data_IF_310646019877
#
_entry.id   IF_310646019877
#
_cell.length_a   1.000
_cell.length_b   1.000
_cell.length_c   1.000
_cell.angle_alpha   90.00
_cell.angle_beta   90.00
_cell.angle_gamma   90.00
#
_symmetry.space_group_name_H-M   'P 1'
#
loop_
_entity.id
_entity.type
_entity.pdbx_description
1 polymer ?
#
# COMPACT_ATOMS: atom_id res chain seq x y z
N UNK A 1 1.38 8.09 -6.91
CA UNK A 1 0.65 6.77 -7.29
C UNK A 1 -0.56 7.19 -8.40
N UNK A 2 -1.52 6.81 -9.53
CA UNK A 2 -2.81 7.01 -10.06
C UNK A 2 -3.60 6.27 -9.33
N UNK A 3 -4.51 7.02 -8.56
CA UNK A 3 -5.48 5.93 -8.20
C UNK A 3 -6.63 6.66 -8.32
N UNK A 4 -7.96 5.90 -9.06
CA UNK A 4 -9.21 5.87 -8.95
C UNK A 4 -10.17 6.07 -7.29
N UNK A 5 -10.64 6.68 -7.09
CA UNK A 5 -11.48 6.62 -5.47
C UNK A 5 -12.99 6.49 -5.81
N UNK A 6 -13.68 6.03 -5.10
CA UNK A 6 -14.93 6.24 -4.65
C UNK A 6 -15.15 7.44 -3.86
N UNK A 7 -16.89 7.49 -3.86
CA UNK A 7 -17.16 8.59 -2.96
C UNK A 7 -16.92 8.12 -2.00
N UNK A 8 -16.31 7.15 -1.39
CA UNK A 8 -16.05 6.86 0.34
C UNK A 8 -14.47 7.19 0.68
N UNK A 9 -13.92 7.10 -0.82
CA UNK A 9 -12.78 7.51 -0.66
C UNK A 9 -11.54 6.52 -0.46
N UNK A 10 -12.45 4.86 -1.22
CA UNK A 10 -12.02 3.81 -1.13
C UNK A 10 -11.13 3.67 -2.98
N UNK A 11 -9.64 2.82 -2.67
CA UNK A 11 -9.74 2.76 -4.20
C UNK A 11 -10.29 1.90 -5.10
N UNK A 12 -10.85 2.67 -6.19
CA UNK A 12 -11.62 1.58 -7.60
C UNK A 12 -10.21 1.02 -8.17
N UNK A 13 -9.62 1.86 -8.87
CA UNK A 13 -8.90 1.70 -9.81
C UNK A 13 -7.34 1.82 -9.45
N UNK A 14 -6.12 1.07 -10.09
CA UNK A 14 -4.57 1.88 -9.31
C UNK A 14 -3.69 1.93 -11.08
N UNK A 15 -2.88 2.60 -11.27
CA UNK A 15 -1.93 2.74 -12.23
C UNK A 15 -1.12 1.75 -12.18
N UNK A 16 -1.00 1.06 -12.28
CA UNK A 16 -0.16 -0.21 -12.21
C UNK A 16 0.89 -0.83 -13.51
N UNK A 17 2.09 -1.08 -13.34
CA UNK A 17 2.56 -0.94 -14.87
C UNK A 17 2.09 -0.33 -16.03
N UNK A 18 2.29 0.61 -15.68
CA UNK A 18 1.24 1.73 -17.16
C UNK A 18 0.28 1.43 -17.40
N UNK A 19 -0.60 0.45 -16.67
CA UNK A 19 -2.39 0.32 -16.92
C UNK A 19 -2.66 0.50 -15.94
N UNK A 20 -4.08 1.06 -16.21
CA UNK A 20 -5.12 1.26 -14.94
C UNK A 20 -5.58 -0.35 -14.63
N UNK A 21 -5.84 -1.00 -13.39
CA UNK A 21 -6.12 -1.94 -12.87
C UNK A 21 -7.38 -1.66 -11.73
N UNK A 22 -8.32 -3.05 -12.33
CA UNK A 22 -9.38 -2.69 -11.28
C UNK A 22 -9.12 -3.03 -10.10
N UNK A 23 -9.63 -2.30 -8.92
CA UNK A 23 -9.81 -3.05 -7.41
C UNK A 23 -10.70 -4.02 -7.30
N UNK A 24 -10.62 -5.59 -7.14
CA UNK A 24 -11.78 -6.53 -6.97
C UNK A 24 -11.93 -6.69 -5.72
N UNK A 25 -10.89 -6.62 -4.69
CA UNK A 25 -11.46 -6.64 -2.86
C UNK A 25 -10.72 -5.93 -2.37
N UNK A 26 -11.11 -5.45 -1.56
CA UNK A 26 -10.34 -4.86 0.05
C UNK A 26 -10.18 -5.76 1.12
N UNK A 27 -9.43 -6.25 0.97
CA UNK A 27 -9.44 -7.23 2.35
C UNK A 27 -9.14 -6.62 4.04
N UNK A 28 -8.51 -5.61 3.91
CA UNK A 28 -7.85 -4.98 5.25
C UNK A 28 -7.90 -3.08 4.93
N UNK A 29 -8.36 -2.25 6.26
CA UNK A 29 -8.45 -0.62 6.06
C UNK A 29 -7.93 -0.25 7.26
N UNK A 30 -7.01 0.57 7.64
CA UNK A 30 -6.65 1.37 8.49
C UNK A 30 -6.29 2.59 8.75
N UNK A 31 -6.40 2.89 9.52
CA UNK A 31 -6.43 4.66 9.74
C UNK A 31 -5.01 4.97 10.64
N UNK A 32 -4.23 5.64 10.38
CA UNK A 32 -2.95 6.01 11.47
C UNK A 32 -3.67 7.87 11.09
N UNK A 33 -4.02 8.19 12.52
CA UNK A 33 -3.90 9.64 12.70
C UNK A 33 -2.65 10.11 13.76
N UNK A 34 -1.72 10.90 13.52
CA UNK A 34 -0.45 10.89 14.64
C UNK A 34 0.27 12.13 14.88
N UNK A 35 0.13 12.53 15.84
CA UNK A 35 0.40 13.78 16.25
C UNK A 35 1.87 14.52 16.45
N UNK A 36 2.51 12.81 16.67
CA UNK A 36 3.63 12.67 17.92
C UNK A 36 5.11 13.41 16.75
N UNK A 37 5.48 14.45 17.72
CA UNK A 37 6.59 15.88 17.66
C UNK A 37 6.98 15.84 16.22
N UNK A 38 6.51 15.65 14.92
CA UNK A 38 6.67 16.19 13.92
C UNK A 38 5.11 16.87 13.24
N UNK A 39 5.02 16.87 11.97
CA UNK A 39 3.95 17.50 10.88
C UNK A 39 2.85 16.34 11.08
N UNK A 40 1.57 16.88 11.24
CA UNK A 40 0.93 15.93 11.48
C UNK A 40 0.42 14.75 10.13
N UNK A 41 0.23 13.61 10.60
CA UNK A 41 0.08 12.23 9.82
C UNK A 41 -1.60 11.90 9.72
N UNK A 42 -2.05 12.03 9.14
CA UNK A 42 -3.38 11.15 8.54
C UNK A 42 -3.61 10.73 7.55
N UNK A 43 -3.23 9.72 7.63
CA UNK A 43 -3.57 8.03 6.72
C UNK A 43 -3.99 7.23 6.64
N UNK A 44 -4.87 6.87 5.38
CA UNK A 44 -6.09 5.59 5.58
C UNK A 44 -5.10 4.67 4.21
N UNK A 45 -4.51 3.54 5.01
CA UNK A 45 -4.58 2.31 4.28
C UNK A 45 -5.48 1.31 3.75
N UNK A 46 -5.20 0.63 2.80
CA UNK A 46 -6.28 -0.29 2.11
C UNK A 46 -5.17 -1.43 1.71
N UNK A 47 -5.77 -2.51 2.16
CA UNK A 47 -5.06 -4.10 1.46
C UNK A 47 -6.00 -4.13 0.25
N UNK A 48 -5.68 -3.71 -1.02
CA UNK A 48 -6.22 -3.80 -2.23
C UNK A 48 -5.66 -4.70 -2.85
N UNK A 49 -7.03 -5.81 -3.42
CA UNK A 49 -6.62 -6.79 -4.66
C UNK A 49 -7.14 -6.23 -5.78
N UNK A 50 -6.03 -6.44 -7.08
CA UNK A 50 -6.17 -5.88 -8.17
C UNK A 50 -6.63 -7.01 -9.46
N UNK A 51 -7.87 -7.05 -10.22
CA UNK A 51 -7.70 -7.35 -11.15
C UNK A 51 -6.77 -8.08 -11.60
N UNK A 52 -6.70 -10.07 -11.52
CA UNK A 52 -5.38 -10.60 -11.99
C UNK A 52 -4.69 -10.82 -10.81
N UNK A 53 -5.05 -10.71 -9.25
CA UNK A 53 -4.98 -11.44 -8.27
C UNK A 53 -4.08 -10.72 -7.20
N UNK A 54 -3.52 -9.71 -8.17
CA UNK A 54 -1.59 -8.79 -7.72
C UNK A 54 -2.56 -8.19 -6.47
N UNK A 55 -2.33 -8.15 -5.13
CA UNK A 55 -2.00 -7.84 -3.76
C UNK A 55 -1.33 -6.37 -3.66
N UNK A 56 -1.65 -5.27 -3.51
CA UNK A 56 -1.24 -4.44 -2.80
C UNK A 56 -1.32 -3.87 -1.42
N UNK A 57 -0.71 -2.94 -0.86
CA UNK A 57 -0.77 -2.12 0.32
C UNK A 57 -0.90 -1.11 0.18
N UNK A 58 -1.71 -0.02 -0.21
CA UNK A 58 -2.34 1.16 -0.47
C UNK A 58 -2.56 2.26 0.53
N UNK A 59 -1.84 3.20 0.65
CA UNK A 59 -2.04 4.13 1.37
C UNK A 59 -2.41 5.96 0.80
N UNK A 60 -3.59 6.52 1.47
CA UNK A 60 -4.02 8.18 0.94
C UNK A 60 -3.11 9.05 2.12
N UNK A 61 -2.42 10.02 1.81
CA UNK A 61 -1.83 10.88 2.31
C UNK A 61 -2.92 11.88 2.85
N UNK A 62 -3.40 12.47 3.85
CA UNK A 62 -4.44 12.86 3.66
C UNK A 62 -4.07 14.73 4.24
N UNK A 63 -2.74 14.78 4.28
CA UNK A 63 -2.76 15.88 5.43
C UNK A 63 -1.17 16.44 4.43
N UNK A 64 -0.43 16.22 4.19
CA UNK A 64 0.96 16.57 3.54
C UNK A 64 0.69 16.59 2.04
N UNK A 65 -0.36 15.97 1.30
CA UNK A 65 0.12 15.76 -0.66
C UNK A 65 -0.97 15.66 -1.06
N UNK A 66 -2.12 15.25 0.46
CA UNK A 66 -3.63 14.60 -0.77
C UNK A 66 -3.34 13.52 -1.72
N UNK A 67 -2.37 12.61 -1.48
CA UNK A 67 -1.96 12.08 -2.39
C UNK A 67 -1.82 10.31 -2.34
N UNK A 68 -1.50 9.91 -3.00
CA UNK A 68 -1.90 8.00 -2.91
C UNK A 68 -0.51 7.50 -3.44
N UNK A 69 -0.04 6.18 -2.21
CA UNK A 69 1.28 5.60 -2.19
C UNK A 69 0.97 4.47 -2.64
N UNK A 70 1.77 3.52 -2.86
CA UNK A 70 1.85 2.02 -2.65
C UNK A 70 2.94 1.67 -1.71
N UNK A 71 2.37 0.90 -0.63
CA UNK A 71 3.67 0.49 0.45
C UNK A 71 4.26 -1.27 0.11
N UNK A 72 5.14 -1.39 -1.07
CA UNK A 72 5.97 -2.38 -0.98
C UNK A 72 6.78 -3.09 0.35
N UNK A 73 6.27 -3.74 1.59
CA UNK A 73 7.02 -4.02 2.13
C UNK A 73 7.71 -4.96 1.63
N UNK A 74 8.89 -4.87 1.41
CA UNK A 74 10.37 -5.46 1.09
C UNK A 74 11.02 -6.27 2.59
N UNK A 75 9.81 -7.35 3.51
CA UNK A 75 10.45 -8.36 4.48
C UNK A 75 12.18 -8.38 4.45
N UNK A 76 13.08 -8.11 5.26
CA UNK A 76 14.52 -8.44 5.10
C UNK A 76 14.22 -10.05 3.97
N UNK A 77 14.76 -9.25 2.73
CA UNK A 77 15.56 -9.83 1.64
C UNK A 77 16.14 -10.99 2.61
N UNK A 78 15.71 -12.37 3.11
CA UNK A 78 16.66 -13.48 3.07
C UNK A 78 17.98 -13.22 2.37
N UNK A 79 18.62 -13.29 2.85
CA UNK A 79 20.27 -13.28 2.30
C UNK A 79 20.85 -14.41 2.84
N UNK A 80 20.71 -15.30 1.78
CA UNK A 80 21.17 -16.65 1.41
C UNK A 80 21.46 -17.44 2.78
N UNK A 81 20.78 -18.42 3.33
CA UNK A 81 20.73 -19.25 3.96
C UNK A 81 22.33 -19.89 4.19
N UNK A 82 22.87 -19.71 5.34
CA UNK A 82 23.84 -20.10 5.72
C UNK A 82 24.61 -22.01 5.19
N UNK A 83 25.47 -21.69 4.62
CA UNK A 83 25.76 -22.92 4.02
C UNK A 83 26.11 -23.48 5.68
N UNK A 84 25.16 -24.88 5.48
CA UNK A 84 25.74 -26.13 6.23
C UNK A 84 26.96 -26.77 6.29
N UNK A 85 28.14 -26.61 7.72
CA UNK A 85 28.57 -27.71 7.91
C UNK A 85 29.84 -28.47 6.76
N UNK A 86 30.94 -28.72 7.52
CA UNK A 86 31.71 -29.72 7.81
C UNK A 86 33.25 -29.57 8.68
N UNK A 87 32.69 -29.57 10.21
CA UNK A 87 33.93 -30.68 10.61
C UNK A 87 35.27 -30.70 11.10
#
# INVERSE_FOLDING_TARGET
MAVEANGRGEPKAVLWKGVFRPVVAIHDTWRIDDEWWRDEIARRYFVAELEGGRRLTLYHDLVAKDAWYAQTYEGPRATGAGRPHSA
#
